data_IF_000746155178
#
_entry.id   IF_000746155178
#
_cell.length_a   1.000
_cell.length_b   1.000
_cell.length_c   1.000
_cell.angle_alpha   90.00
_cell.angle_beta   90.00
_cell.angle_gamma   90.00
#
_symmetry.space_group_name_H-M   'P 1'
#
loop_
_entity.id
_entity.type
_entity.pdbx_description
1 polymer ?
#
# COMPACT_ATOMS: atom_id res chain seq x y z
N UNK A 1 17.77 75.46 -2.69
CA UNK A 1 16.30 75.53 -3.27
C UNK A 1 15.34 74.34 -3.22
N UNK A 2 15.09 73.89 -1.80
CA UNK A 2 13.53 73.41 -2.38
C UNK A 2 13.18 71.47 -3.07
N UNK A 3 13.30 70.72 -1.66
CA UNK A 3 12.34 69.45 -2.02
C UNK A 3 11.80 69.11 -2.89
N UNK A 4 11.36 68.07 -3.64
CA UNK A 4 9.88 67.34 -4.13
C UNK A 4 10.71 65.64 -3.89
N UNK A 5 10.04 65.10 -3.01
CA UNK A 5 9.58 63.62 -2.74
C UNK A 5 8.93 63.20 -3.76
N UNK A 6 8.93 61.53 -3.60
CA UNK A 6 7.88 60.66 -4.25
C UNK A 6 8.44 59.26 -4.19
N UNK A 7 8.45 58.34 -3.84
CA UNK A 7 7.36 57.52 -3.19
C UNK A 7 6.89 55.93 -4.64
N UNK A 8 7.98 55.10 -4.63
CA UNK A 8 7.88 54.10 -6.28
C UNK A 8 8.32 52.70 -5.27
N UNK A 9 7.48 52.52 -4.48
CA UNK A 9 6.57 50.95 -4.51
C UNK A 9 7.97 50.26 -4.24
N UNK A 10 8.24 49.57 -3.02
CA UNK A 10 8.54 48.32 -2.58
C UNK A 10 7.74 47.19 -2.85
N UNK A 11 7.83 46.06 -3.53
CA UNK A 11 6.99 44.65 -3.70
C UNK A 11 7.79 44.29 -4.74
N UNK A 12 9.03 43.36 -3.90
CA UNK A 12 9.27 41.85 -4.38
C UNK A 12 8.84 40.56 -3.61
N UNK A 13 7.52 39.96 -4.83
CA UNK A 13 6.58 39.22 -4.32
C UNK A 13 7.77 38.15 -3.66
N UNK A 14 7.58 37.76 -2.33
CA UNK A 14 7.87 36.24 -1.77
C UNK A 14 7.10 35.25 -2.60
N UNK A 15 7.91 35.05 -3.77
CA UNK A 15 7.64 33.47 -3.83
C UNK A 15 7.66 32.64 -3.24
N UNK A 16 7.19 32.08 -2.13
CA UNK A 16 6.99 30.77 -1.45
C UNK A 16 6.01 30.09 -1.88
N UNK A 17 6.49 29.80 -2.84
CA UNK A 17 5.82 27.99 -3.96
C UNK A 17 5.66 27.27 -2.31
N UNK A 18 4.42 27.63 -1.60
CA UNK A 18 3.94 26.81 -0.53
C UNK A 18 3.61 25.69 -1.64
N UNK A 19 4.59 24.15 -1.69
CA UNK A 19 3.79 23.32 -2.83
C UNK A 19 3.22 22.68 -1.59
N UNK A 20 1.76 22.45 -1.78
CA UNK A 20 0.60 22.12 -0.97
C UNK A 20 0.90 20.35 -1.57
N UNK A 21 1.25 19.85 -1.19
CA UNK A 21 1.59 18.41 -0.84
C UNK A 21 0.51 17.80 -0.47
N UNK A 22 -0.95 17.78 -1.15
CA UNK A 22 -2.11 17.24 -0.31
C UNK A 22 -1.61 15.64 -0.46
N UNK A 23 -0.89 15.00 0.41
CA UNK A 23 -0.76 13.66 0.78
C UNK A 23 -2.53 12.87 0.85
N UNK A 24 -2.89 12.99 -0.55
CA UNK A 24 -4.33 12.55 -0.93
C UNK A 24 -3.82 10.85 -0.39
N UNK A 25 -4.41 10.68 1.18
CA UNK A 25 -5.01 9.45 1.05
C UNK A 25 -5.58 8.66 0.41
N UNK A 26 -5.20 8.18 -1.33
CA UNK A 26 -6.25 7.58 -2.03
C UNK A 26 -6.47 6.29 -1.22
N UNK A 27 -7.45 6.06 -1.46
CA UNK A 27 -8.57 4.43 -1.26
C UNK A 27 -8.04 4.31 -2.92
N UNK A 28 -6.92 3.36 -2.58
CA UNK A 28 -6.38 2.48 -3.95
C UNK A 28 -5.07 2.24 -4.51
N UNK A 29 -4.45 1.17 -4.70
CA UNK A 29 -3.45 0.91 -5.33
C UNK A 29 -2.15 2.30 -5.55
N UNK A 30 -0.93 2.34 -5.05
CA UNK A 30 0.03 3.18 -5.05
C UNK A 30 1.40 2.39 -5.67
N UNK A 31 0.97 2.23 -7.02
CA UNK A 31 1.93 1.39 -7.78
C UNK A 31 3.41 2.61 -7.47
N UNK A 32 4.53 2.16 -6.73
CA UNK A 32 5.76 2.35 -7.38
C UNK A 32 7.17 1.51 -7.57
N UNK A 33 7.85 2.14 -8.06
CA UNK A 33 9.34 1.41 -8.62
C UNK A 33 9.82 1.09 -7.57
N UNK A 34 10.30 -0.75 -7.83
CA UNK A 34 11.09 -1.59 -6.71
C UNK A 34 12.36 -1.05 -5.89
N UNK A 35 12.79 0.38 -6.95
CA UNK A 35 14.12 0.47 -6.96
C UNK A 35 13.87 1.72 -5.58
N UNK A 36 12.67 2.07 -5.11
CA UNK A 36 12.22 3.20 -4.12
C UNK A 36 11.85 2.57 -2.53
N UNK A 37 11.91 0.86 -2.35
CA UNK A 37 12.48 0.50 -1.57
C UNK A 37 13.52 0.52 -0.24
N UNK A 38 15.14 0.84 -1.21
CA UNK A 38 15.90 0.96 -0.66
C UNK A 38 15.99 2.24 0.22
N UNK A 39 14.65 3.45 -0.36
CA UNK A 39 13.80 4.45 0.80
C UNK A 39 13.31 4.68 1.80
N UNK A 40 13.03 3.48 1.62
CA UNK A 40 12.08 3.08 2.36
C UNK A 40 12.03 3.25 4.18
N UNK A 41 13.19 3.25 4.63
CA UNK A 41 14.05 2.71 6.15
C UNK A 41 14.08 4.49 6.24
N UNK A 42 14.50 5.22 5.73
CA UNK A 42 15.53 6.46 5.63
C UNK A 42 14.34 7.71 5.47
N UNK A 43 13.64 7.63 4.87
CA UNK A 43 12.33 8.49 4.32
C UNK A 43 11.07 8.77 5.21
N UNK A 44 10.69 9.42 6.01
CA UNK A 44 9.35 10.20 6.52
C UNK A 44 8.39 9.76 5.87
N UNK A 45 7.00 9.07 5.65
CA UNK A 45 5.99 8.83 4.91
C UNK A 45 5.68 10.07 3.85
N UNK A 46 5.90 11.06 4.46
CA UNK A 46 5.11 12.40 3.26
C UNK A 46 6.65 12.59 2.58
N UNK A 47 7.86 12.36 2.47
CA UNK A 47 8.93 13.20 2.18
C UNK A 47 9.26 11.67 0.77
N UNK A 48 9.43 9.97 1.27
CA UNK A 48 8.74 9.06 0.52
C UNK A 48 7.04 9.13 -1.03
N UNK A 49 6.74 9.80 -0.51
CA UNK A 49 5.20 9.82 -1.23
C UNK A 49 5.62 11.10 -2.40
N UNK A 50 6.26 12.09 -1.54
CA UNK A 50 6.73 13.23 -2.56
C UNK A 50 8.23 12.85 -3.51
N UNK A 51 8.81 12.28 -3.32
CA UNK A 51 9.83 11.09 -3.90
C UNK A 51 9.24 10.62 -4.58
N UNK A 52 8.64 9.44 -4.66
CA UNK A 52 7.96 8.49 -5.06
C UNK A 52 6.43 8.49 -5.27
N UNK A 53 5.91 9.40 -5.90
CA UNK A 53 4.58 9.74 -5.64
C UNK A 53 3.79 8.41 -6.66
N UNK A 54 4.39 7.91 -7.26
CA UNK A 54 3.85 6.21 -8.34
C UNK A 54 2.74 6.86 -8.78
N UNK A 55 2.01 5.57 -9.50
CA UNK A 55 0.40 5.49 -9.95
C UNK A 55 -0.22 5.03 -8.81
N UNK A 56 -1.68 5.94 -9.15
CA UNK A 56 -2.57 5.25 -8.06
C UNK A 56 -3.70 4.39 -8.94
N UNK A 57 -3.66 3.35 -8.92
CA UNK A 57 -5.04 2.35 -9.53
C UNK A 57 -6.05 2.06 -8.88
N UNK A 58 -7.10 1.54 -8.85
CA UNK A 58 -8.45 1.37 -8.33
C UNK A 58 -8.34 0.26 -7.86
N UNK A 59 -8.01 -0.65 -8.65
CA UNK A 59 -8.31 -2.11 -8.59
C UNK A 59 -6.91 -3.22 -8.92
N UNK A 60 -6.38 -4.17 -8.48
CA UNK A 60 -5.12 -5.03 -8.44
C UNK A 60 -5.16 -5.49 -10.14
N UNK A 61 -6.74 -5.46 -10.91
CA UNK A 61 -6.74 -5.77 -12.25
C UNK A 61 -6.22 -4.99 -13.27
N UNK A 62 -6.06 -3.51 -12.66
CA UNK A 62 -5.28 -2.72 -13.81
C UNK A 62 -3.62 -2.22 -13.41
N UNK A 63 -3.25 -3.50 -12.85
CA UNK A 63 -1.97 -3.56 -12.48
C UNK A 63 -1.47 -4.53 -14.20
N UNK A 64 -0.01 -3.58 -13.94
CA UNK A 64 1.17 -4.46 -15.21
C UNK A 64 1.32 -5.78 -14.49
N UNK A 65 1.43 -6.99 -15.62
CA UNK A 65 1.76 -8.11 -15.20
C UNK A 65 3.07 -8.27 -14.65
N UNK A 66 3.15 -9.21 -13.49
CA UNK A 66 4.48 -9.09 -12.98
C UNK A 66 4.53 -9.67 -11.19
N UNK A 67 5.96 -9.44 -10.97
CA UNK A 67 5.44 -9.69 -9.52
C UNK A 67 5.72 -8.63 -8.54
N UNK A 68 4.79 -8.31 -7.37
CA UNK A 68 4.74 -6.75 -6.64
C UNK A 68 5.45 -7.38 -5.04
N UNK A 69 5.82 -6.36 -4.40
CA UNK A 69 6.13 -6.55 -3.17
C UNK A 69 5.05 -5.65 -2.64
N UNK A 70 4.41 -5.93 -2.04
CA UNK A 70 3.31 -5.36 -0.73
C UNK A 70 3.45 -4.80 0.21
N UNK A 71 3.57 -3.77 0.63
CA UNK A 71 3.24 -3.20 1.75
C UNK A 71 2.21 -2.63 2.41
N UNK A 72 1.11 -2.90 2.96
CA UNK A 72 -0.66 -2.37 3.41
C UNK A 72 -0.20 -2.23 5.23
N UNK A 73 -0.51 -1.00 5.40
CA UNK A 73 -0.77 -0.39 6.95
C UNK A 73 -2.06 0.55 6.77
N UNK A 74 -2.40 0.32 7.37
CA UNK A 74 -3.98 1.27 7.83
C UNK A 74 -4.80 1.76 6.44
N UNK A 75 -4.32 3.12 6.13
CA UNK A 75 -4.68 3.60 4.29
C UNK A 75 -3.51 3.43 3.86
N UNK A 76 -2.28 3.01 3.91
CA UNK A 76 -1.02 2.41 2.91
C UNK A 76 -1.68 1.48 2.40
N UNK A 77 -1.13 1.63 1.26
CA UNK A 77 -1.21 0.01 -0.24
C UNK A 77 -0.46 0.36 -1.26
N UNK A 78 0.86 -0.40 -0.66
CA UNK A 78 1.96 0.54 -1.83
C UNK A 78 2.72 -1.08 -2.11
N UNK A 79 2.18 -1.00 -3.50
CA UNK A 79 2.63 -2.12 -4.68
C UNK A 79 4.20 -1.71 -5.56
N UNK A 80 5.05 -2.58 -4.58
CA UNK A 80 6.45 -2.40 -5.12
C UNK A 80 6.91 -3.17 -6.46
N UNK A 81 6.43 -2.43 -7.93
CA UNK A 81 6.94 -3.42 -9.41
C UNK A 81 6.11 -2.36 -10.69
N UNK A 82 6.55 -3.61 -11.33
CA UNK A 82 6.22 -4.76 -11.83
C UNK A 82 7.62 -4.92 -11.48
N UNK A 83 7.94 -6.94 -11.33
CA UNK A 83 9.44 -7.11 -10.60
C UNK A 83 9.61 -8.35 -12.17
N UNK A 84 10.41 -8.88 -12.77
CA UNK A 84 10.41 -10.14 -13.64
C UNK A 84 10.39 -11.03 -13.04
N UNK A 85 11.75 -11.27 -12.05
CA UNK A 85 11.67 -12.54 -11.37
C UNK A 85 11.17 -12.60 -9.73
N UNK A 86 10.97 -14.05 -9.52
CA UNK A 86 10.46 -13.95 -7.53
C UNK A 86 11.59 -13.78 -7.14
N UNK A 87 12.85 -14.18 -7.21
CA UNK A 87 13.92 -14.26 -6.64
C UNK A 87 14.29 -12.94 -5.99
N UNK A 88 14.55 -11.95 -7.00
CA UNK A 88 14.24 -10.28 -7.29
C UNK A 88 13.26 -9.61 -6.29
N UNK A 89 12.35 -10.23 -6.38
CA UNK A 89 11.06 -9.73 -5.49
C UNK A 89 11.35 -10.49 -4.46
N UNK A 90 11.94 -11.42 -4.06
CA UNK A 90 12.06 -11.72 -2.63
C UNK A 90 13.12 -11.35 -1.56
N UNK A 91 14.19 -11.02 -2.44
CA UNK A 91 15.39 -10.11 -2.06
C UNK A 91 14.68 -8.58 -1.64
N UNK A 92 13.86 -7.94 -2.52
CA UNK A 92 13.56 -6.73 -2.17
C UNK A 92 12.41 -7.01 -0.81
N UNK A 93 12.17 -8.13 -0.72
CA UNK A 93 10.38 -8.13 0.67
C UNK A 93 11.50 -8.11 1.68
N UNK A 94 12.64 -8.70 1.77
CA UNK A 94 13.71 -9.06 3.00
C UNK A 94 14.21 -7.51 3.19
N UNK A 95 14.61 -6.76 2.07
CA UNK A 95 15.00 -5.39 2.44
C UNK A 95 14.05 -4.43 3.06
N UNK A 96 12.66 -4.43 2.41
CA UNK A 96 11.55 -3.97 2.80
C UNK A 96 10.98 -4.53 4.82
N UNK A 97 11.11 -5.48 4.78
CA UNK A 97 10.89 -6.35 6.22
C UNK A 97 12.26 -5.43 6.96
N UNK A 98 13.00 -5.68 7.07
CA UNK A 98 14.58 -4.92 7.48
C UNK A 98 13.94 -3.59 7.96
N UNK A 99 13.53 -3.30 7.18
CA UNK A 99 13.46 -1.79 6.74
C UNK A 99 11.70 -0.95 7.84
N UNK A 100 10.63 -2.16 7.29
CA UNK A 100 9.56 -1.98 8.04
C UNK A 100 9.45 -2.75 9.70
N UNK A 101 10.53 -3.45 9.67
CA UNK A 101 10.58 -3.85 11.73
C UNK A 101 11.81 -2.68 12.61
N UNK A 102 12.64 -2.39 11.94
CA UNK A 102 13.33 -1.07 12.28
C UNK A 102 12.11 -0.04 12.47
N UNK A 103 11.38 0.29 11.81
CA UNK A 103 10.76 1.39 11.96
C UNK A 103 9.63 0.98 13.49
N UNK A 104 8.96 -0.59 13.17
CA UNK A 104 8.30 -0.72 14.52
C UNK A 104 9.18 -0.71 15.31
N UNK A 105 10.32 -0.71 15.60
CA UNK A 105 11.12 -0.42 17.46
C UNK A 105 11.42 0.30 17.64
N UNK A 106 11.02 1.43 16.44
CA UNK A 106 11.23 2.58 16.74
C UNK A 106 9.93 3.34 17.40
N UNK A 107 9.08 2.53 16.61
CA UNK A 107 7.41 3.39 17.12
C UNK A 107 6.45 1.57 16.81
N UNK A 108 6.24 1.59 18.09
CA UNK A 108 5.41 0.04 18.10
C UNK A 108 4.18 0.27 17.54
N UNK A 109 3.65 1.29 17.82
CA UNK A 109 2.19 1.92 17.34
C UNK A 109 1.51 1.34 15.49
N UNK A 110 2.68 1.08 15.02
CA UNK A 110 2.86 0.78 13.81
C UNK A 110 3.07 -1.19 12.95
N UNK A 111 2.65 -1.88 14.04
CA UNK A 111 2.94 -3.08 13.92
C UNK A 111 1.90 -3.47 13.17
N UNK A 112 0.26 -3.66 12.88
CA UNK A 112 -0.38 -3.94 12.08
C UNK A 112 -0.09 -3.88 10.65
N UNK A 113 0.70 -4.52 10.27
CA UNK A 113 1.36 -4.09 8.81
C UNK A 113 0.85 -5.64 7.79
N UNK A 114 0.86 -5.59 6.52
CA UNK A 114 1.07 -7.19 6.20
C UNK A 114 2.31 -6.69 4.94
N UNK A 115 2.98 -7.75 5.02
CA UNK A 115 3.82 -7.54 3.38
C UNK A 115 4.04 -9.10 3.23
N UNK A 116 3.80 -8.61 1.49
CA UNK A 116 4.11 -10.15 0.87
C UNK A 116 4.42 -9.54 -0.50
N UNK A 117 4.90 -11.14 -0.85
CA UNK A 117 5.25 -10.68 -2.53
C UNK A 117 4.22 -11.72 -3.17
N UNK A 118 3.54 -11.10 -4.32
CA UNK A 118 2.30 -11.76 -4.67
C UNK A 118 2.50 -11.37 -6.83
N UNK A 119 2.46 -12.29 -7.47
CA UNK A 119 2.13 -11.64 -8.54
C UNK A 119 0.84 -11.36 -9.35
N UNK A 120 0.51 -9.95 -10.23
CA UNK A 120 -0.33 -9.15 -10.19
C UNK A 120 -0.35 -9.24 -11.65
N UNK A 121 -1.62 -8.95 -12.38
CA UNK A 121 -2.98 -9.13 -11.55
C UNK A 121 -3.21 -10.59 -11.73
N UNK A 122 -4.01 -10.98 -10.12
CA UNK A 122 -4.09 -12.28 -9.91
C UNK A 122 -5.21 -12.78 -10.38
N UNK A 123 -5.93 -13.60 -11.44
CA UNK A 123 -7.15 -13.85 -12.18
C UNK A 123 -7.71 -14.15 -10.98
N UNK A 124 -8.06 -13.83 -9.74
CA UNK A 124 -8.80 -14.16 -8.60
C UNK A 124 -9.72 -13.18 -8.51
N UNK A 125 -10.38 -12.61 -9.10
CA UNK A 125 -11.89 -11.90 -8.80
C UNK A 125 -13.00 -11.95 -10.09
N UNK A 126 -13.64 -13.72 -10.02
CA UNK A 126 -15.05 -13.90 -10.81
C UNK A 126 -15.61 -14.73 -9.51
N UNK A 127 -16.07 -14.34 -8.08
CA UNK A 127 -17.19 -15.08 -7.59
C UNK A 127 -18.41 -14.38 -7.89
N UNK A 128 -18.56 -14.80 -9.45
CA UNK A 128 -19.95 -15.55 -9.93
C UNK A 128 -20.73 -16.45 -8.90
N UNK A 129 -20.97 -15.90 -7.96
CA UNK A 129 -22.14 -17.02 -7.18
C UNK A 129 -23.38 -17.22 -8.25
N UNK A 130 -23.24 -18.34 -9.25
CA UNK A 130 -24.70 -18.70 -9.72
C UNK A 130 -25.44 -19.65 -8.98
N UNK A 131 -25.95 -18.60 -8.09
CA UNK A 131 -27.36 -19.55 -7.03
C UNK A 131 -27.92 -20.34 -7.57
N UNK A 132 -27.58 -21.78 -7.72
CA UNK A 132 -28.52 -23.08 -8.18
C UNK A 132 -29.53 -23.36 -6.85
N UNK A 133 -30.41 -22.96 -6.72
CA UNK A 133 -31.75 -23.45 -6.14
C UNK A 133 -32.09 -24.55 -6.01
N UNK A 134 -31.67 -26.01 -5.30
CA UNK A 134 -32.74 -26.78 -5.55
C UNK A 134 -33.09 -26.87 -3.84
N UNK A 135 -34.09 -27.19 -3.51
CA UNK A 135 -35.01 -26.76 -2.48
C UNK A 135 -35.24 -28.76 -2.04
N UNK A 136 -34.98 -28.76 -0.65
CA UNK A 136 -35.23 -30.08 -0.24
C UNK A 136 -35.47 -29.92 0.81
N UNK A 137 -36.60 -29.83 1.28
CA UNK A 137 -37.49 -30.72 2.73
C UNK A 137 -36.90 -30.93 3.92
N UNK A 138 -37.44 -29.79 4.85
CA UNK A 138 -37.74 -30.09 6.64
C UNK A 138 -36.89 -30.58 7.78
N UNK A 139 -36.95 -29.94 8.85
CA UNK A 139 -36.29 -30.68 9.99
C UNK A 139 -35.85 -29.61 10.98
N UNK A 140 -36.63 -29.46 12.23
CA UNK A 140 -36.02 -28.24 13.21
C UNK A 140 -35.13 -28.56 13.94
N UNK A 141 -34.28 -27.75 14.52
CA UNK A 141 -33.01 -27.52 15.62
C UNK A 141 -32.18 -26.41 15.13
N UNK A 142 -32.16 -25.39 16.23
CA UNK A 142 -31.10 -24.21 16.93
C UNK A 142 -30.26 -23.58 16.04
N UNK A 143 -29.75 -22.28 15.98
CA UNK A 143 -29.29 -21.58 15.29
C UNK A 143 -27.72 -21.90 15.43
N UNK A 144 -27.03 -21.91 14.37
CA UNK A 144 -25.45 -22.66 14.35
C UNK A 144 -24.64 -21.62 15.25
N UNK A 145 -23.82 -21.92 15.91
CA UNK A 145 -22.90 -20.66 16.37
C UNK A 145 -22.02 -20.01 15.05
N UNK A 146 -21.41 -18.84 14.66
CA UNK A 146 -20.69 -18.11 14.16
C UNK A 146 -19.66 -18.85 13.21
N UNK A 147 -19.63 -18.88 12.18
CA UNK A 147 -18.28 -19.80 11.36
C UNK A 147 -16.62 -19.34 12.36
N UNK A 148 -15.87 -19.36 12.90
CA UNK A 148 -14.84 -19.09 13.10
C UNK A 148 -14.40 -18.10 11.86
N UNK A 149 -13.50 -17.32 12.50
CA UNK A 149 -12.79 -16.28 11.50
C UNK A 149 -11.78 -17.32 10.78
N UNK A 150 -11.65 -17.34 9.07
CA UNK A 150 -11.09 -17.83 8.54
C UNK A 150 -9.79 -17.47 8.48
N UNK A 151 -9.05 -18.10 9.08
CA UNK A 151 -7.67 -18.06 9.24
C UNK A 151 -6.58 -18.87 8.21
N UNK A 152 -6.89 -17.98 7.02
CA UNK A 152 -6.28 -18.37 5.79
C UNK A 152 -4.39 -18.39 6.28
N UNK A 153 -4.00 -18.33 7.26
CA UNK A 153 -2.59 -18.01 8.11
C UNK A 153 -1.91 -19.11 8.78
N UNK A 154 -3.29 -20.26 9.21
CA UNK A 154 -2.97 -21.16 9.44
C UNK A 154 -2.42 -22.50 8.43
N UNK A 155 -2.85 -22.51 7.08
CA UNK A 155 -2.62 -23.40 6.47
C UNK A 155 -1.37 -22.71 5.74
N UNK A 156 -0.61 -21.80 5.65
CA UNK A 156 0.65 -21.48 5.09
C UNK A 156 1.48 -22.39 6.07
N UNK A 157 1.70 -22.56 7.44
CA UNK A 157 2.64 -23.11 8.26
C UNK A 157 2.53 -24.74 8.30
N UNK A 158 1.83 -25.15 7.42
CA UNK A 158 1.42 -26.84 7.08
C UNK A 158 2.49 -27.22 6.22
N UNK A 159 3.14 -26.60 5.35
CA UNK A 159 3.32 -26.41 3.71
C UNK A 159 5.16 -26.16 4.08
N UNK A 160 5.48 -24.95 5.36
CA UNK A 160 7.27 -25.15 5.55
C UNK A 160 7.29 -25.58 7.28
N UNK A 161 7.45 -27.29 7.31
CA UNK A 161 7.37 -27.72 8.32
C UNK A 161 8.75 -26.96 9.46
N UNK A 162 8.30 -26.76 10.81
CA UNK A 162 9.13 -26.53 12.24
C UNK A 162 7.81 -26.49 12.78
#
# INVERSE_FOLDING_TARGET
>A
MKQLSALGGLIFVLLIGSVDGLAQSASGIRVIEESAISYAGFLSKARFDQRFPGQIKSVPAELDSGWYVIYEHERLNYYFGPILLESTGQDYLAQLTQAVEAAVQQRPSINDYRLELSFEPSESSTSESEDENKSAESGYGSPPPPPPPSNIWSLIRSIFGI
#
